data_IF_323900572736
#
_entry.id   IF_323900572736
#
_cell.length_a   1.000
_cell.length_b   1.000
_cell.length_c   1.000
_cell.angle_alpha   90.00
_cell.angle_beta   90.00
_cell.angle_gamma   90.00
#
_symmetry.space_group_name_H-M   'P 1'
#
loop_
_entity.id
_entity.type
_entity.pdbx_description
1 polymer ?
#
# COMPACT_ATOMS: atom_id res chain seq x y z
N UNK A 1 12.98 3.38 -9.04
CA UNK A 1 12.65 4.43 -9.81
C UNK A 1 11.17 4.54 -9.71
N UNK A 2 10.38 5.86 -9.71
CA UNK A 2 9.09 6.01 -9.56
C UNK A 2 8.20 5.94 -10.30
N UNK A 3 7.67 5.68 -10.07
CA UNK A 3 6.19 5.29 -11.48
C UNK A 3 4.52 5.79 -10.90
N UNK A 4 3.95 6.64 -11.91
CA UNK A 4 3.05 7.16 -11.68
C UNK A 4 1.90 6.06 -11.55
N UNK A 5 1.16 5.83 -10.85
CA UNK A 5 -0.33 5.16 -10.93
C UNK A 5 -1.32 5.78 -10.18
N UNK A 6 -2.73 5.22 -10.37
CA UNK A 6 -3.98 5.40 -9.50
C UNK A 6 -4.70 4.11 -8.96
N UNK A 7 -4.00 3.74 -7.81
CA UNK A 7 -4.52 2.72 -7.40
C UNK A 7 -5.12 2.90 -6.10
N UNK A 8 -5.93 1.90 -5.68
CA UNK A 8 -6.55 1.84 -4.44
C UNK A 8 -6.00 0.53 -3.29
N UNK A 9 -5.34 1.17 -2.35
CA UNK A 9 -5.12 0.45 -1.45
C UNK A 9 -5.62 0.21 0.06
N UNK A 10 -6.07 -0.88 1.08
CA UNK A 10 -6.17 -0.95 1.85
C UNK A 10 -4.87 -0.91 3.16
N UNK A 11 -5.36 -0.06 4.15
CA UNK A 11 -4.68 -0.07 5.18
C UNK A 11 -4.85 -0.58 6.55
N UNK A 12 -4.14 -1.53 7.25
CA UNK A 12 -4.31 -2.20 8.29
C UNK A 12 -3.43 -1.33 9.67
N UNK A 13 -3.97 -1.14 10.53
CA UNK A 13 -3.37 -0.30 12.07
C UNK A 13 -3.89 -0.37 12.89
N UNK A 14 -3.66 -0.55 14.04
CA UNK A 14 -3.98 -0.16 15.42
C UNK A 14 -4.29 1.24 16.04
N UNK A 15 -5.61 1.51 16.78
CA UNK A 15 -5.36 2.71 17.36
C UNK A 15 -5.08 2.89 19.01
N UNK A 16 -4.25 3.59 19.17
CA UNK A 16 -3.84 3.71 20.52
C UNK A 16 -5.08 3.56 21.68
N UNK A 17 -4.95 2.39 22.44
CA UNK A 17 -6.10 2.12 23.33
C UNK A 17 -7.16 1.55 22.90
N UNK A 18 -7.55 1.02 21.15
CA UNK A 18 -7.79 0.01 20.77
C UNK A 18 -7.83 -0.94 20.55
N UNK A 19 -8.63 -2.15 20.99
CA UNK A 19 -7.96 -3.68 21.02
C UNK A 19 -7.57 -4.48 19.17
N UNK A 20 -8.93 -3.87 18.72
CA UNK A 20 -9.03 -4.01 17.42
C UNK A 20 -8.45 -3.45 16.35
N UNK A 21 -8.03 -3.98 15.39
CA UNK A 21 -7.24 -3.54 13.93
C UNK A 21 -8.50 -2.72 13.33
N UNK A 22 -8.01 -0.90 13.02
CA UNK A 22 -8.72 -0.83 12.43
C UNK A 22 -8.15 -0.67 10.60
N UNK A 23 -9.18 -0.49 9.93
CA UNK A 23 -9.05 -0.49 8.28
C UNK A 23 -9.36 0.60 7.52
N UNK A 24 -8.35 1.87 6.76
CA UNK A 24 -8.81 2.49 5.51
C UNK A 24 -8.35 2.03 4.66
N UNK A 25 -8.43 3.17 3.45
CA UNK A 25 -7.75 2.97 1.87
C UNK A 25 -7.32 4.00 2.01
N UNK A 26 -5.74 3.70 0.81
CA UNK A 26 -5.20 4.85 0.62
C UNK A 26 -5.06 5.19 -1.27
N UNK A 27 -5.47 6.18 -1.67
CA UNK A 27 -5.40 6.28 -3.26
C UNK A 27 -3.78 7.11 -3.40
N UNK A 28 -3.29 5.56 -3.55
CA UNK A 28 -1.61 5.30 -4.41
C UNK A 28 -1.64 6.53 -5.90
N UNK A 29 -0.88 7.52 -5.59
CA UNK A 29 -0.28 8.15 -6.74
C UNK A 29 1.06 8.22 -7.43
N UNK A 30 1.70 7.71 -7.14
CA UNK A 30 3.42 6.56 -7.59
C UNK A 30 3.96 5.73 -6.58
N UNK A 31 4.60 5.15 -7.02
CA UNK A 31 5.43 3.72 -6.53
C UNK A 31 6.61 3.42 -7.12
N UNK A 32 7.01 2.88 -5.99
CA UNK A 32 8.45 2.55 -6.14
C UNK A 32 8.91 1.42 -5.30
N UNK A 33 9.77 0.89 -5.46
CA UNK A 33 10.92 -0.32 -5.06
C UNK A 33 10.73 -0.05 -3.43
N UNK A 34 11.17 1.19 -2.82
CA UNK A 34 10.87 1.62 -1.67
C UNK A 34 10.02 2.60 -0.83
N UNK A 35 8.87 2.60 -1.59
CA UNK A 35 7.70 3.06 -0.89
C UNK A 35 6.71 4.09 -2.10
N UNK A 36 6.06 4.60 -1.54
CA UNK A 36 4.92 5.20 -2.18
C UNK A 36 4.71 7.03 -1.90
N UNK A 37 3.87 7.62 -2.35
CA UNK A 37 2.84 8.46 -2.15
C UNK A 37 1.65 8.16 -2.31
N UNK A 38 0.74 8.54 -1.57
CA UNK A 38 -0.75 8.16 -1.54
C UNK A 38 -2.08 9.25 -0.72
N UNK A 39 -2.85 9.74 -0.94
CA UNK A 39 -3.76 10.21 -0.19
C UNK A 39 -4.36 9.57 0.65
N UNK A 40 -5.35 10.23 1.57
CA UNK A 40 -5.96 9.35 2.16
C UNK A 40 -7.57 10.42 2.75
N UNK A 41 -8.59 9.93 2.81
CA UNK A 41 -9.59 10.52 3.53
C UNK A 41 -9.58 10.33 4.95
N UNK A 42 -8.87 9.71 5.15
CA UNK A 42 -8.71 9.77 6.63
C UNK A 42 -7.56 10.23 7.24
N UNK A 43 -7.54 11.59 8.46
CA UNK A 43 -6.17 12.04 9.15
C UNK A 43 -5.57 11.21 10.25
N UNK A 44 -6.48 10.22 10.98
CA UNK A 44 -6.07 9.50 11.83
C UNK A 44 -5.03 8.40 11.14
N UNK A 45 -4.61 8.23 10.33
CA UNK A 45 -4.11 7.32 9.75
C UNK A 45 -1.92 6.89 10.57
N UNK A 46 -1.75 6.15 11.15
CA UNK A 46 -0.63 6.33 11.93
C UNK A 46 0.59 6.41 11.34
N UNK A 47 1.75 6.58 11.88
CA UNK A 47 3.20 6.82 11.06
C UNK A 47 3.18 5.01 10.59
N UNK A 48 2.98 4.13 11.59
CA UNK A 48 3.65 2.97 10.73
C UNK A 48 2.24 2.03 10.72
N UNK A 49 2.07 1.41 9.68
CA UNK A 49 0.86 0.47 8.80
C UNK A 49 1.32 -0.81 8.43
N UNK A 50 0.26 -1.38 8.45
CA UNK A 50 0.47 -2.18 6.42
C UNK A 50 -0.40 -1.64 5.60
N UNK A 51 -0.12 -1.97 4.09
CA UNK A 51 -0.46 -2.10 3.21
C UNK A 51 -1.34 -3.65 3.56
N UNK A 52 -2.44 -3.76 3.02
CA UNK A 52 -3.05 -4.98 2.74
C UNK A 52 -3.38 -5.09 1.20
N UNK A 53 -2.87 -6.13 0.82
CA UNK A 53 -3.51 -6.43 -1.18
C UNK A 53 -3.76 -7.52 -1.15
N UNK A 54 -4.82 -8.10 -1.90
CA UNK A 54 -5.29 -9.14 -2.13
C UNK A 54 -6.79 -9.95 -1.37
N UNK A 55 -7.55 -9.18 -0.51
CA UNK A 55 -7.60 -9.44 0.89
C UNK A 55 -7.62 -10.35 1.45
N UNK A 56 -6.49 -9.64 1.78
CA UNK A 56 -5.45 -10.30 2.70
C UNK A 56 -4.06 -11.25 3.13
N UNK A 57 -4.36 -11.60 1.03
CA UNK A 57 -3.42 -12.06 1.00
C UNK A 57 -2.12 -11.51 0.74
N UNK A 58 -1.70 -10.79 1.03
CA UNK A 58 -0.30 -10.12 1.05
C UNK A 58 0.10 -8.42 2.06
N UNK A 59 0.90 -8.57 2.87
CA UNK A 59 1.19 -7.66 3.79
C UNK A 59 2.11 -6.59 3.57
N UNK A 60 1.98 -5.36 3.57
CA UNK A 60 3.97 -4.78 3.35
C UNK A 60 3.82 -3.73 4.37
N UNK A 61 4.68 -4.01 5.21
CA UNK A 61 5.40 -3.07 6.39
C UNK A 61 5.18 -1.92 5.60
N UNK A 62 4.55 -0.59 6.51
CA UNK A 62 5.34 0.72 6.46
C UNK A 62 5.26 1.64 7.16
N UNK A 63 6.02 2.84 6.66
CA UNK A 63 6.60 3.90 7.78
C UNK A 63 5.95 5.47 7.02
N UNK A 64 5.67 6.29 7.39
CA UNK A 64 4.92 7.67 7.09
C UNK A 64 6.63 8.32 7.23
N UNK A 65 7.46 8.78 6.33
CA UNK A 65 8.31 9.60 6.46
C UNK A 65 8.65 11.39 6.27
N UNK A 66 7.25 11.37 5.58
CA UNK A 66 6.58 12.85 5.28
C UNK A 66 5.39 13.15 5.00
N UNK A 67 4.60 14.14 5.81
CA UNK A 67 2.49 14.46 5.17
C UNK A 67 2.83 15.87 4.72
N UNK A 68 2.60 16.00 4.24
CA UNK A 68 2.17 17.71 3.49
C UNK A 68 0.92 17.75 2.61
N UNK A 69 0.08 18.73 2.45
CA UNK A 69 -1.26 19.06 2.22
C UNK A 69 -1.99 17.85 1.86
N UNK A 70 -1.71 17.32 2.71
CA UNK A 70 -2.67 15.93 2.55
C UNK A 70 -1.97 14.26 2.01
N UNK A 71 -0.92 14.67 1.51
CA UNK A 71 -0.10 14.05 0.74
C UNK A 71 0.67 13.30 1.88
N UNK A 72 0.37 11.81 1.60
CA UNK A 72 1.45 11.01 2.77
C UNK A 72 2.70 10.15 1.86
N UNK A 73 4.01 10.62 2.07
CA UNK A 73 4.92 10.20 1.69
C UNK A 73 5.37 8.75 2.53
N UNK A 74 5.25 7.41 1.75
CA UNK A 74 5.30 6.25 2.53
C UNK A 74 6.72 5.38 1.88
N UNK A 75 7.47 4.86 3.15
CA UNK A 75 8.66 4.29 3.00
C UNK A 75 8.10 2.51 3.22
N UNK A 76 8.35 1.99 2.58
CA UNK A 76 8.59 0.13 2.89
C UNK A 76 9.56 -0.18 3.62
N UNK A 77 9.01 -1.29 4.81
CA UNK A 77 10.02 -1.38 5.81
C UNK A 77 10.96 -2.53 4.82
N UNK A 78 10.81 -3.16 4.10
CA UNK A 78 11.60 -3.90 2.98
C UNK A 78 11.65 -3.55 1.44
N UNK A 79 12.03 -3.35 0.83
CA UNK A 79 12.38 -3.31 -0.76
C UNK A 79 10.96 -4.19 -1.40
N UNK A 80 10.50 -4.08 -2.42
CA UNK A 80 9.48 -4.27 -2.70
C UNK A 80 9.95 -5.00 -4.19
N UNK A 81 9.69 -6.28 -5.13
CA UNK A 81 10.40 -6.55 -6.27
C UNK A 81 9.71 -5.89 -7.42
N UNK A 82 11.11 -5.68 -8.39
CA UNK A 82 10.23 -4.36 -9.39
C UNK A 82 9.47 -5.20 -9.67
N UNK A 83 9.14 -6.26 -10.22
CA UNK A 83 8.27 -6.95 -11.04
C UNK A 83 7.22 -6.50 -10.82
N UNK A 84 7.09 -6.75 -9.13
CA UNK A 84 5.08 -6.20 -8.35
C UNK A 84 5.13 -4.77 -8.65
N UNK A 85 6.21 -3.76 -8.17
CA UNK A 85 6.10 -2.52 -9.14
C UNK A 85 6.00 -2.20 -10.33
N UNK A 86 6.03 -3.15 -11.23
CA UNK A 86 5.84 -2.46 -12.65
C UNK A 86 4.22 -3.15 -12.68
N UNK A 87 3.67 -4.43 -12.15
CA UNK A 87 2.91 -4.76 -12.37
C UNK A 87 1.63 -3.53 -11.70
N UNK A 88 1.93 -3.35 -10.23
CA UNK A 88 1.16 -2.37 -9.63
C UNK A 88 0.93 -1.00 -10.49
N UNK A 89 1.87 -0.72 -10.51
CA UNK A 89 1.95 0.46 -11.65
C UNK A 89 1.17 0.38 -13.29
N UNK A 90 0.94 -0.28 -13.74
CA UNK A 90 0.30 -1.02 -14.54
C UNK A 90 -1.17 -1.37 -14.68
N UNK A 91 -2.09 -1.09 -13.44
CA UNK A 91 -3.17 -1.55 -13.10
C UNK A 91 -4.11 -0.10 -14.09
N UNK A 92 -4.54 -0.91 -14.79
CA UNK A 92 -5.62 0.40 -15.22
C UNK A 92 -7.01 0.12 -14.24
N UNK A 93 -7.51 -1.04 -13.65
CA UNK A 93 -8.83 -0.69 -12.40
C UNK A 93 -7.93 -0.11 -11.63
N UNK A 94 -8.57 0.83 -10.80
CA UNK A 94 -8.14 1.37 -9.19
C UNK A 94 -8.10 0.03 -8.32
N UNK A 95 -9.78 -0.56 -8.28
CA UNK A 95 -9.95 -1.47 -7.47
C UNK A 95 -8.91 -2.89 -7.62
N UNK A 96 -8.23 -3.38 -8.66
CA UNK A 96 -8.07 -4.64 -8.48
C UNK A 96 -6.81 -5.26 -7.46
N UNK A 97 -6.40 -4.03 -6.33
CA UNK A 97 -5.76 -4.14 -5.25
C UNK A 97 -6.73 -4.91 -4.00
N UNK A 98 -7.36 -4.58 -4.23
CA UNK A 98 -8.53 -4.68 -2.96
C UNK A 98 -9.49 -6.20 -3.31
N UNK A 99 -9.60 -6.56 -4.07
CA UNK A 99 -10.39 -8.08 -3.97
C UNK A 99 -8.99 -8.79 -4.13
N UNK A 100 -9.29 -10.35 -4.36
CA UNK A 100 -8.65 -11.64 -3.92
C UNK A 100 -7.67 -11.39 -5.58
N UNK A 101 -6.48 -11.96 -5.34
CA UNK A 101 -5.01 -11.52 -6.26
C UNK A 101 -4.75 -13.06 -6.81
N UNK A 102 -4.30 -13.22 -7.79
CA UNK A 102 -3.07 -14.60 -8.07
C UNK A 102 -1.70 -14.03 -7.93
N UNK A 103 -0.90 -14.13 -7.03
CA UNK A 103 0.49 -13.83 -6.18
C UNK A 103 1.63 -13.69 -7.63
N UNK A 104 1.27 -14.97 -8.47
CA UNK A 104 1.92 -15.25 -9.65
C UNK A 104 1.73 -13.82 -10.32
N UNK A 105 0.77 -14.04 -11.11
CA UNK A 105 0.58 -12.01 -11.82
C UNK A 105 1.34 -11.22 -11.18
N UNK A 106 1.40 -10.65 -10.01
CA UNK A 106 2.04 -10.28 -9.63
C UNK A 106 3.40 -9.65 -8.67
N UNK A 107 4.18 -11.21 -9.36
CA UNK A 107 5.73 -11.54 -9.38
C UNK A 107 5.54 -11.91 -7.43
N UNK A 108 4.60 -12.53 -6.70
CA UNK A 108 4.81 -12.07 -4.87
C UNK A 108 5.33 -13.81 -5.08
N UNK A 109 5.23 -14.73 -5.82
CA UNK A 109 5.52 -16.15 -5.94
C UNK A 109 6.81 -16.44 -4.55
N UNK A 110 6.01 -16.93 -3.47
CA UNK A 110 6.78 -17.67 -2.63
C UNK A 110 6.71 -16.77 -1.32
N UNK A 111 6.31 -15.65 -1.50
CA UNK A 111 6.00 -14.43 -0.51
C UNK A 111 4.74 -13.87 0.14
N UNK A 112 3.45 -14.65 -0.82
CA UNK A 112 2.11 -14.62 0.07
C UNK A 112 1.97 -16.21 1.18
#
# INVERSE_FOLDING_TARGET
>A
MRRSCNVLVHVLFTLKGVRQVSQAQLRVLDISESGLMATSHRSDIPDHFFISIGDHQYHIGCAVVHRENGVLHVRFIREQPTVFINVFASLADPFALLEEIRPALYGLEGLA
#
